data_IF_391911285916
#
_entry.id   IF_391911285916
#
_cell.length_a   1.000
_cell.length_b   1.000
_cell.length_c   1.000
_cell.angle_alpha   90.00
_cell.angle_beta   90.00
_cell.angle_gamma   90.00
#
_symmetry.space_group_name_H-M   'P 1'
#
loop_
_entity.id
_entity.type
_entity.pdbx_description
1 polymer ?
#
# COMPACT_ATOMS: atom_id res chain seq x y z
N UNK A 1 4.16 -16.91 -23.55
CA UNK A 1 4.90 -16.20 -23.40
C UNK A 1 4.15 -14.68 -22.36
N UNK A 2 4.09 -15.14 -20.86
CA UNK A 2 3.44 -14.84 -19.71
C UNK A 2 4.27 -12.95 -19.44
N UNK A 3 4.00 -11.85 -19.71
CA UNK A 3 4.48 -10.85 -19.31
C UNK A 3 4.60 -10.41 -17.65
N UNK A 4 5.30 -10.21 -17.23
CA UNK A 4 4.95 -9.25 -15.43
C UNK A 4 3.60 -9.07 -15.44
N UNK A 5 2.87 -9.18 -14.61
CA UNK A 5 1.79 -8.66 -14.75
C UNK A 5 2.06 -7.24 -13.96
N UNK A 6 0.92 -6.30 -14.28
CA UNK A 6 1.38 -5.32 -13.89
C UNK A 6 0.87 -4.75 -12.30
N UNK A 7 1.80 -4.53 -11.47
CA UNK A 7 2.04 -4.61 -9.72
C UNK A 7 0.50 -3.96 -8.98
N UNK A 8 -0.89 -4.88 -9.00
CA UNK A 8 -2.43 -4.84 -8.75
C UNK A 8 -2.29 -5.08 -7.33
N UNK A 9 -0.90 -4.68 -6.54
CA UNK A 9 -1.04 -4.76 -4.99
C UNK A 9 -1.67 -3.60 -4.24
N UNK A 10 -3.28 -3.55 -3.94
CA UNK A 10 -3.81 -2.89 -3.28
C UNK A 10 -2.93 -2.22 -1.89
N UNK A 11 -1.98 -3.06 -1.63
CA UNK A 11 -0.91 -3.04 0.10
C UNK A 11 0.02 -1.85 -0.14
N UNK A 12 0.09 -1.58 -1.92
CA UNK A 12 1.83 -0.67 -1.27
C UNK A 12 1.13 0.55 -1.56
N UNK A 13 -0.08 1.33 -0.93
CA UNK A 13 -0.10 2.55 -0.21
C UNK A 13 0.70 2.73 0.81
N UNK A 14 0.33 2.28 2.11
CA UNK A 14 0.77 2.64 3.22
C UNK A 14 2.20 2.52 3.55
N UNK A 15 3.01 2.34 2.81
CA UNK A 15 4.47 2.06 2.66
C UNK A 15 5.18 3.84 2.37
N UNK A 16 4.63 3.98 2.55
CA UNK A 16 5.05 5.75 2.36
C UNK A 16 5.28 6.52 3.81
N UNK A 17 4.93 6.00 4.80
CA UNK A 17 4.59 6.99 6.09
C UNK A 17 5.67 6.42 6.81
N UNK A 18 5.79 5.39 6.99
CA UNK A 18 6.55 4.74 7.58
C UNK A 18 7.85 4.92 7.66
N UNK A 19 8.50 6.24 7.26
CA UNK A 19 9.84 6.76 7.35
C UNK A 19 10.42 7.49 8.55
N UNK A 20 9.72 7.13 9.65
CA UNK A 20 9.99 6.88 11.44
C UNK A 20 9.75 5.62 11.72
N UNK A 21 10.49 4.39 11.73
CA UNK A 21 10.79 3.57 12.38
C UNK A 21 10.83 4.02 13.80
N UNK A 22 9.80 3.43 14.70
CA UNK A 22 10.50 3.91 16.19
C UNK A 22 11.75 3.61 16.33
N UNK A 23 12.82 4.07 16.82
CA UNK A 23 13.88 3.48 17.42
C UNK A 23 13.91 2.85 18.49
N UNK A 24 12.62 2.25 19.13
CA UNK A 24 12.94 1.23 20.53
C UNK A 24 12.22 0.36 19.74
N UNK A 25 11.88 0.10 18.62
CA UNK A 25 11.86 -1.87 18.15
C UNK A 25 12.93 -2.45 17.97
N UNK A 26 13.39 -3.03 19.34
CA UNK A 26 14.43 -3.60 19.44
C UNK A 26 14.43 -5.06 18.82
N UNK A 27 13.63 -6.00 19.24
CA UNK A 27 13.36 -6.78 18.46
C UNK A 27 12.17 -6.79 17.46
N UNK A 28 12.20 -8.29 16.72
CA UNK A 28 11.31 -8.49 15.53
C UNK A 28 9.91 -9.03 16.04
N UNK A 29 9.79 -9.20 17.25
CA UNK A 29 9.05 -9.37 17.94
C UNK A 29 7.86 -7.99 18.47
N UNK A 30 9.05 -6.99 18.66
CA UNK A 30 8.16 -5.48 19.09
C UNK A 30 7.89 -5.20 17.51
N UNK A 31 8.52 -5.26 16.76
CA UNK A 31 8.13 -4.80 14.92
C UNK A 31 6.79 -5.64 15.04
N UNK A 32 6.88 -6.59 14.87
CA UNK A 32 5.33 -7.62 14.60
C UNK A 32 4.16 -7.02 15.41
N UNK A 33 4.13 -6.61 16.97
CA UNK A 33 3.15 -6.17 17.93
C UNK A 33 2.91 -4.75 17.17
N UNK A 34 3.54 -4.04 16.84
CA UNK A 34 3.83 -2.64 16.38
C UNK A 34 2.87 -2.76 14.53
N UNK A 35 2.95 -3.77 14.14
CA UNK A 35 2.24 -4.23 12.82
C UNK A 35 1.32 -4.09 12.98
N UNK A 36 1.00 -5.11 13.97
CA UNK A 36 -0.31 -5.49 14.30
C UNK A 36 -1.43 -4.38 15.06
N UNK A 37 -0.72 -3.80 15.74
CA UNK A 37 -1.57 -2.62 16.38
C UNK A 37 -1.83 -1.84 15.38
N UNK A 38 -0.85 -1.77 14.18
CA UNK A 38 -1.04 -0.55 13.12
C UNK A 38 -2.38 -0.83 12.30
N UNK A 39 -2.16 -2.15 12.19
CA UNK A 39 -3.22 -2.63 11.22
C UNK A 39 -5.07 -2.70 11.96
N UNK A 40 -4.57 -3.32 12.98
CA UNK A 40 -6.08 -3.09 13.83
C UNK A 40 -6.29 -1.78 14.03
N UNK A 41 -6.02 -0.45 13.98
CA UNK A 41 -6.24 0.60 14.41
C UNK A 41 -5.77 1.20 12.80
N UNK A 42 -6.65 0.91 11.72
CA UNK A 42 -6.15 1.18 10.22
C UNK A 42 -7.75 1.61 10.13
N UNK A 43 -7.82 3.19 10.13
CA UNK A 43 -9.23 3.46 9.33
C UNK A 43 -9.75 2.45 8.08
N UNK A 44 -11.37 2.26 8.61
CA UNK A 44 -11.96 1.59 7.00
C UNK A 44 -12.30 2.44 6.13
N UNK A 45 -12.41 3.85 6.51
CA UNK A 45 -12.48 4.96 5.41
C UNK A 45 -11.38 4.94 4.51
N UNK A 46 -10.18 4.59 5.18
CA UNK A 46 -8.71 4.70 4.06
C UNK A 46 -8.68 3.43 2.93
N UNK A 47 -8.90 2.35 3.66
CA UNK A 47 -9.61 1.26 3.08
C UNK A 47 -10.02 1.32 1.71
N UNK A 48 -11.44 1.91 2.06
CA UNK A 48 -12.42 2.16 1.04
C UNK A 48 -12.24 2.96 0.53
N UNK A 49 -11.82 3.97 0.53
CA UNK A 49 -11.34 5.40 0.08
C UNK A 49 -10.28 4.53 -0.86
N UNK A 50 -9.32 3.79 -1.03
CA UNK A 50 -8.60 3.23 -1.61
C UNK A 50 -8.92 2.45 -2.91
N UNK A 51 -10.24 1.28 -2.49
CA UNK A 51 -11.06 0.34 -3.51
C UNK A 51 -11.37 1.32 -4.39
N UNK A 52 -12.08 2.41 -3.92
CA UNK A 52 -13.26 3.22 -4.89
C UNK A 52 -12.19 3.67 -5.35
N UNK A 53 -11.03 4.35 -5.67
CA UNK A 53 -9.88 4.89 -6.39
C UNK A 53 -9.54 4.15 -7.60
N UNK A 54 -9.45 2.35 -7.32
CA UNK A 54 -8.73 1.51 -7.82
C UNK A 54 -9.33 1.81 -9.50
N UNK A 55 -10.36 1.78 -9.57
CA UNK A 55 -11.31 2.00 -11.47
C UNK A 55 -10.16 3.26 -11.86
N UNK A 56 -10.23 4.50 -11.12
CA UNK A 56 -9.24 5.49 -11.95
C UNK A 56 -7.72 4.68 -11.82
N UNK A 57 -7.23 4.24 -10.91
CA UNK A 57 -5.75 4.16 -10.88
C UNK A 57 -5.99 2.71 -12.35
N UNK A 58 -6.76 1.66 -12.52
CA UNK A 58 -6.59 1.00 -13.58
C UNK A 58 -6.38 1.41 -14.92
N UNK A 59 -7.71 2.97 -14.96
CA UNK A 59 -7.66 3.78 -16.42
C UNK A 59 -6.55 4.80 -16.27
N UNK A 60 -5.96 5.37 -15.33
CA UNK A 60 -4.62 5.75 -15.79
C UNK A 60 -3.26 4.78 -16.48
N UNK A 61 -3.28 3.79 -15.97
CA UNK A 61 -2.33 2.85 -15.96
C UNK A 61 -2.40 2.54 -17.19
N UNK A 62 -3.86 1.92 -17.77
CA UNK A 62 -4.16 1.80 -19.43
C UNK A 62 -3.96 2.91 -20.56
N UNK A 63 -3.95 4.32 -20.09
CA UNK A 63 -3.76 5.28 -20.24
C UNK A 63 -2.51 5.55 -20.74
N UNK A 64 -1.65 5.50 -19.49
CA UNK A 64 -0.08 5.36 -19.81
C UNK A 64 0.49 3.93 -20.51
N UNK A 65 -0.37 2.89 -21.00
CA UNK A 65 0.37 1.87 -21.63
C UNK A 65 0.79 1.13 -20.73
N UNK A 66 1.14 1.00 -19.53
CA UNK A 66 1.73 0.09 -18.24
C UNK A 66 2.62 0.93 -17.98
N UNK A 67 2.78 2.34 -18.20
CA UNK A 67 3.80 2.79 -18.07
C UNK A 67 3.28 3.68 -16.43
N UNK A 68 4.38 4.28 -15.55
CA UNK A 68 3.94 4.85 -14.26
C UNK A 68 3.41 6.07 -14.62
N UNK A 69 1.83 5.99 -13.37
CA UNK A 69 0.57 7.11 -13.24
C UNK A 69 1.23 7.99 -11.88
N UNK A 70 0.43 9.03 -11.68
CA UNK A 70 0.46 9.76 -10.31
C UNK A 70 0.20 9.09 -8.99
N UNK A 71 -0.72 7.91 -9.02
CA UNK A 71 -0.96 7.10 -8.48
C UNK A 71 0.36 6.21 -7.38
#
# INVERSE_FOLDING_TARGET
MAGPLPRFVPCRAHVGSSKTADPSCHSVHDLELAVQDLWDHLPQDNIRCLINSMQDRVAACIAAGGGPTRY
#
